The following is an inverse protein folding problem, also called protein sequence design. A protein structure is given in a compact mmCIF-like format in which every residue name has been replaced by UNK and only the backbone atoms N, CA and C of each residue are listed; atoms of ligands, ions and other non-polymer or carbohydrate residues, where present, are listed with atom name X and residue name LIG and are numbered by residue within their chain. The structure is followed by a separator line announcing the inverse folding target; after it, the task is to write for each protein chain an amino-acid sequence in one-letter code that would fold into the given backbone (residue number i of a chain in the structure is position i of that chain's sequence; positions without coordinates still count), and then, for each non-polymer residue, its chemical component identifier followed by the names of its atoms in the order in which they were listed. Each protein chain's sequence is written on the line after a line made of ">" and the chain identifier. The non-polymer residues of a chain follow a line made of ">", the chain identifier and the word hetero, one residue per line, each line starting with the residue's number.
data_IF_063189392007
#
_entry.id   IF_063189392007
#
_cell.length_a   1.000
_cell.length_b   1.000
_cell.length_c   1.000
_cell.angle_alpha   90.00
_cell.angle_beta   90.00
_cell.angle_gamma   90.00
#
_symmetry.space_group_name_H-M   'P 1'
#
loop_
_entity.id
_entity.type
_entity.pdbx_description
1 polymer ?
#
# COMPACT_ATOMS: atom_id res chain seq x y z
N UNK A 1 -18.69 -13.12 -2.25
CA UNK A 1 -18.21 -14.64 -2.58
C UNK A 1 -16.33 -13.78 -3.06
N UNK A 2 -17.09 -12.50 -3.65
CA UNK A 2 -15.56 -11.97 -4.39
C UNK A 2 -14.65 -11.86 -3.19
N UNK A 3 -14.82 -11.17 -1.86
CA UNK A 3 -13.94 -11.19 -0.94
C UNK A 3 -13.22 -12.14 -0.18
N UNK A 4 -13.56 -13.68 -0.77
CA UNK A 4 -12.74 -14.95 0.07
C UNK A 4 -12.19 -15.18 -1.40
N UNK A 5 -12.75 -14.85 -2.07
CA UNK A 5 -11.51 -15.53 -3.81
C UNK A 5 -10.29 -14.94 -3.69
N UNK A 6 -10.53 -12.96 -3.37
CA UNK A 6 -9.32 -12.03 -2.94
C UNK A 6 -8.51 -12.70 -2.00
N UNK A 7 -9.28 -13.09 -1.09
CA UNK A 7 -8.35 -13.85 0.19
C UNK A 7 -7.73 -14.50 -0.10
N UNK A 8 -8.31 -15.67 -1.00
CA UNK A 8 -7.73 -16.81 -1.55
C UNK A 8 -6.70 -16.43 -2.64
N UNK A 9 -6.72 -15.71 -3.51
CA UNK A 9 -5.42 -15.14 -4.29
C UNK A 9 -4.33 -14.38 -3.50
N UNK A 10 -4.60 -13.94 -2.61
CA UNK A 10 -3.73 -13.48 -1.77
C UNK A 10 -2.69 -14.26 -1.32
N UNK A 11 -3.41 -15.38 -0.43
CA UNK A 11 -2.84 -16.40 0.05
C UNK A 11 -1.89 -17.14 -1.00
N UNK A 12 -2.53 -17.93 -1.94
CA UNK A 12 -1.86 -18.26 -3.29
C UNK A 12 -0.47 -17.28 -3.86
N UNK A 13 -0.36 -15.73 -3.81
CA UNK A 13 0.38 -14.76 -3.94
C UNK A 13 1.51 -15.07 -2.62
N UNK A 14 1.18 -15.04 -1.73
CA UNK A 14 2.16 -15.41 -0.50
C UNK A 14 2.81 -16.89 -0.59
N UNK A 15 2.22 -17.93 -1.42
CA UNK A 15 2.55 -19.22 -1.31
C UNK A 15 3.75 -19.26 -2.91
N UNK A 16 3.36 -18.28 -3.64
CA UNK A 16 4.26 -18.54 -4.63
C UNK A 16 5.95 -17.23 -4.66
N UNK A 17 5.78 -16.81 -3.21
CA UNK A 17 6.81 -15.45 -3.21
C UNK A 17 6.97 -14.04 -3.78
N UNK A 18 5.43 -13.59 -4.58
CA UNK A 18 5.70 -12.89 -4.86
C UNK A 18 5.52 -11.83 -3.90
N UNK A 19 4.41 -11.97 -2.84
CA UNK A 19 4.49 -11.03 -2.10
C UNK A 19 5.71 -10.40 -1.34
N UNK A 20 6.75 -11.14 -1.26
CA UNK A 20 7.91 -10.91 -0.44
C UNK A 20 8.02 -9.41 -0.48
N UNK A 21 8.14 -9.13 -1.75
CA UNK A 21 8.38 -7.77 -2.67
C UNK A 21 7.35 -6.45 -1.52
N UNK A 22 5.97 -7.18 -2.09
CA UNK A 22 4.84 -6.21 -1.27
C UNK A 22 5.22 -6.02 0.36
N UNK A 23 5.73 -6.89 0.86
CA UNK A 23 5.79 -7.04 2.46
C UNK A 23 7.52 -6.10 2.78
N UNK A 24 8.01 -5.70 1.48
CA UNK A 24 9.43 -5.06 1.56
C UNK A 24 8.62 -3.68 1.63
N UNK A 25 8.02 -3.37 0.38
CA UNK A 25 7.78 -2.26 -0.15
C UNK A 25 6.50 -1.19 0.22
N UNK A 26 5.71 -2.00 0.98
CA UNK A 26 4.61 -1.24 1.85
C UNK A 26 5.51 -0.55 3.10
N UNK A 27 6.14 -1.33 4.01
CA UNK A 27 6.67 -0.70 5.16
C UNK A 27 7.12 0.37 4.36
N UNK A 28 8.28 -0.09 3.38
CA UNK A 28 9.12 1.25 3.30
C UNK A 28 8.93 2.79 2.50
N UNK A 29 7.32 2.75 2.19
CA UNK A 29 6.49 3.66 1.75
C UNK A 29 5.86 4.59 3.14
N UNK A 30 5.57 3.89 4.09
CA UNK A 30 5.27 4.09 5.21
C UNK A 30 6.26 5.08 5.46
N UNK A 31 7.44 4.91 5.74
CA UNK A 31 8.77 5.23 5.84
C UNK A 31 9.15 6.35 5.30
N UNK A 32 8.82 6.49 4.00
CA UNK A 32 9.44 7.24 3.16
C UNK A 32 8.20 8.64 3.00
N UNK A 33 6.99 8.64 2.77
CA UNK A 33 6.12 9.28 2.41
C UNK A 33 5.29 9.85 4.06
N UNK A 34 4.85 8.63 4.41
CA UNK A 34 3.76 8.71 5.69
C UNK A 34 4.48 9.20 6.76
N UNK A 35 5.29 8.94 7.11
CA UNK A 35 6.32 9.27 8.45
C UNK A 35 6.54 11.02 8.54
N UNK A 36 7.55 11.09 7.20
CA UNK A 36 7.96 12.74 6.86
C UNK A 36 6.83 13.80 6.90
N UNK A 37 5.61 13.15 5.94
CA UNK A 37 4.39 13.92 6.06
C UNK A 37 3.87 14.17 7.74
N UNK A 38 4.01 13.00 8.56
CA UNK A 38 3.18 13.49 9.43
C UNK A 38 4.68 14.33 10.27
N UNK A 39 6.01 14.06 10.49
CA UNK A 39 6.58 15.13 11.24
C UNK A 39 6.79 16.04 10.94
N UNK A 40 6.56 16.46 9.36
CA UNK A 40 6.43 18.06 9.33
C UNK A 40 5.17 18.69 9.23
N UNK A 41 4.01 17.70 9.79
CA UNK A 41 3.05 18.19 9.65
C UNK A 41 2.60 18.64 11.35
N UNK A 42 3.68 17.89 12.23
CA UNK A 42 3.61 17.99 13.63
C UNK A 42 4.77 19.23 13.60
N UNK A 43 5.76 19.40 13.17
CA UNK A 43 6.64 20.66 12.99
C UNK A 43 5.99 22.52 12.76
N UNK A 44 5.61 21.84 11.38
CA UNK A 44 4.34 23.25 11.46
C UNK A 44 3.10 23.58 12.00
N UNK A 45 2.69 22.25 12.88
CA UNK A 45 1.78 22.61 13.66
C UNK A 45 0.36 22.50 12.57
N UNK A 46 0.15 21.74 11.41
CA UNK A 46 -0.62 21.50 10.97
C UNK A 46 -1.51 20.78 11.06
N UNK A 47 -2.64 20.38 10.68
CA UNK A 47 -4.07 19.09 10.79
C UNK A 47 -3.39 18.22 10.32
N UNK A 48 -3.23 17.29 11.24
CA UNK A 48 -2.49 15.95 11.35
C UNK A 48 -3.35 14.79 10.72
N UNK A 49 -4.75 15.32 10.57
CA UNK A 49 -5.47 14.21 9.85
C UNK A 49 -5.47 14.00 8.38
N UNK A 50 -5.20 15.71 7.46
CA UNK A 50 -4.45 15.83 6.50
C UNK A 50 -3.65 14.95 5.72
N UNK A 51 -2.14 15.28 6.86
CA UNK A 51 -1.33 14.61 6.63
C UNK A 51 -1.13 13.13 7.08
N UNK A 52 -1.91 12.47 7.19
CA UNK A 52 -2.13 11.15 7.71
C UNK A 52 -2.70 10.43 6.23
N UNK A 53 -3.90 11.55 5.47
CA UNK A 53 -4.60 10.68 4.89
C UNK A 53 -3.47 11.01 3.46
N UNK A 54 -3.19 12.07 3.30
CA UNK A 54 -1.75 12.25 2.04
C UNK A 54 -0.87 11.33 1.51
N UNK A 55 -0.01 10.90 3.41
CA UNK A 55 0.60 9.92 3.24
C UNK A 55 0.73 8.67 3.06
N UNK A 56 -0.86 8.16 2.83
CA UNK A 56 -1.45 6.94 2.50
C UNK A 56 -1.56 6.86 1.01
N UNK A 57 -1.68 8.15 0.26
CA UNK A 57 -1.67 8.07 -1.61
C UNK A 57 -0.76 7.01 -2.15
N UNK A 58 0.36 7.17 -1.57
CA UNK A 58 1.67 6.31 -2.55
C UNK A 58 1.35 4.87 -2.57
N UNK A 59 0.81 4.65 -0.91
CA UNK A 59 0.87 3.33 -0.50
C UNK A 59 -0.30 2.59 -1.28
N UNK A 60 -1.28 3.22 -1.81
CA UNK A 60 -2.84 2.80 -2.25
C UNK A 60 -2.64 2.96 -4.25
N UNK A 61 -1.64 3.87 -4.49
CA UNK A 61 -1.29 3.70 -5.73
C UNK A 61 -0.12 2.30 -5.96
N UNK A 62 0.51 2.11 -5.15
CA UNK A 62 1.11 0.67 -5.58
C UNK A 62 0.67 -0.25 -5.26
N UNK A 63 -0.43 -0.51 -4.18
CA UNK A 63 -1.21 -1.68 -3.98
C UNK A 63 -2.28 -1.37 -5.51
N UNK A 64 -2.90 -0.23 -5.90
CA UNK A 64 -3.14 -0.25 -7.47
C UNK A 64 -2.53 -1.02 -8.34
N UNK A 65 -1.51 -0.45 -8.50
CA UNK A 65 -0.28 -1.16 -10.01
C UNK A 65 -0.26 -2.68 -9.65
N UNK A 66 0.25 -3.32 -8.72
CA UNK A 66 0.37 -4.44 -8.66
C UNK A 66 -1.25 -5.50 -8.58
N UNK A 67 -2.45 -4.80 -8.54
CA UNK A 67 -3.43 -5.22 -8.93
C UNK A 67 -3.62 -5.57 -10.37
N UNK A 68 -3.06 -4.90 -11.02
CA UNK A 68 -3.25 -4.70 -12.38
C UNK A 68 -2.01 -5.09 -13.23
N UNK A 69 -1.35 -5.12 -12.59
CA UNK A 69 0.17 -6.51 -13.26
C UNK A 69 -0.33 -7.75 -12.78
N UNK A 70 -0.61 -8.33 -11.62
CA UNK A 70 -1.04 -9.18 -11.15
C UNK A 70 -1.86 -9.92 -11.31
N UNK A 71 -3.40 -9.47 -10.93
CA UNK A 71 -4.24 -9.72 -10.98
C UNK A 71 -5.04 -9.56 -11.79
N UNK A 72 -5.26 -8.56 -12.25
CA UNK A 72 -5.83 -8.35 -13.70
C UNK A 72 -6.01 -9.19 -14.68
N UNK A 73 -7.02 -9.81 -15.27
CA UNK A 73 -6.87 -11.07 -16.75
C UNK A 73 -6.45 -10.43 -17.95
N UNK A 74 -5.24 -10.39 -18.49
CA UNK A 74 -5.31 -10.26 -19.90
C UNK A 74 -6.74 -10.51 -20.87
N UNK A 75 -6.72 -9.45 -21.49
CA UNK A 75 -7.56 -9.80 -22.25
C UNK A 75 -7.11 -10.09 -24.14
#
# INVERSE_FOLDING_TARGET
>A
MEIFDQIGTLFEMFRTGELHLLYLIVPLQIVIFAFPCLMLAQYKSKNLRYARALGLIPIINVGALFYYLFAAPEK
#
